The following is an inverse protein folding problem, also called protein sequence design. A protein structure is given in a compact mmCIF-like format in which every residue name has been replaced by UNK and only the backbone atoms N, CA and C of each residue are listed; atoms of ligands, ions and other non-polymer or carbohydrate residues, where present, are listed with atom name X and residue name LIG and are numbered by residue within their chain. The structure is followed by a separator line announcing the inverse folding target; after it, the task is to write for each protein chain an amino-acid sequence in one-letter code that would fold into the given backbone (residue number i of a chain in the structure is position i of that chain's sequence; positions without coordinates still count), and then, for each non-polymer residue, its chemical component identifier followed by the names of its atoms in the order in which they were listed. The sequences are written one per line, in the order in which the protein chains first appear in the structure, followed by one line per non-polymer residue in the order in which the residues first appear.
data_IF_357505258026
#
_entry.id   IF_357505258026
#
_cell.length_a   1.000
_cell.length_b   1.000
_cell.length_c   1.000
_cell.angle_alpha   90.00
_cell.angle_beta   90.00
_cell.angle_gamma   90.00
#
_symmetry.space_group_name_H-M   'P 1'
#
loop_
_entity.id
_entity.type
_entity.pdbx_description
1 polymer ?
#
# COMPACT_ATOMS: atom_id res chain seq x y z
N UNK A 1 21.17 1.98 -3.69
CA UNK A 1 20.24 1.51 -4.24
C UNK A 1 21.60 -0.07 -3.71
N UNK A 2 21.11 -0.68 -2.46
CA UNK A 2 22.72 -1.93 -2.36
C UNK A 2 22.71 -2.92 -3.21
N UNK A 3 23.96 -3.75 -3.44
CA UNK A 3 24.11 -4.43 -4.57
C UNK A 3 23.77 -6.12 -4.04
N UNK A 4 23.32 -6.19 -2.49
CA UNK A 4 22.51 -7.37 -2.31
C UNK A 4 20.96 -7.15 -2.64
N UNK A 5 20.25 -5.73 -2.63
CA UNK A 5 19.05 -6.57 -3.17
C UNK A 5 18.59 -6.13 -4.01
N UNK A 6 19.45 -5.97 -5.21
CA UNK A 6 19.16 -6.22 -6.52
C UNK A 6 19.58 -7.64 -7.09
N UNK A 7 20.65 -8.29 -6.28
CA UNK A 7 20.44 -9.59 -6.40
C UNK A 7 18.94 -10.41 -6.23
N UNK A 8 18.85 -9.64 -4.29
CA UNK A 8 17.54 -10.65 -4.61
C UNK A 8 16.11 -10.60 -5.59
N UNK A 9 15.75 -9.69 -6.41
CA UNK A 9 15.22 -9.04 -7.05
C UNK A 9 14.90 -9.42 -8.67
N UNK A 10 16.03 -9.18 -8.82
CA UNK A 10 16.76 -10.27 -9.95
C UNK A 10 16.38 -11.73 -9.66
N UNK A 11 17.05 -12.52 -8.46
CA UNK A 11 16.43 -13.91 -8.63
C UNK A 11 15.07 -14.21 -8.23
N UNK A 12 14.44 -13.24 -8.16
CA UNK A 12 12.95 -13.42 -7.73
C UNK A 12 12.41 -13.19 -9.14
N UNK A 13 12.86 -12.07 -10.61
CA UNK A 13 12.12 -12.25 -11.47
C UNK A 13 12.56 -13.47 -12.39
N UNK A 14 14.03 -14.08 -12.20
CA UNK A 14 14.32 -15.57 -12.56
C UNK A 14 13.68 -16.39 -12.52
N UNK A 15 13.27 -16.44 -10.89
CA UNK A 15 12.35 -17.43 -10.70
C UNK A 15 11.12 -17.38 -11.54
N UNK A 16 10.13 -16.53 -11.61
CA UNK A 16 8.60 -16.71 -12.17
C UNK A 16 8.94 -16.17 -13.63
N UNK A 17 10.43 -15.95 -14.38
CA UNK A 17 10.78 -16.18 -15.62
C UNK A 17 10.85 -17.80 -15.91
N UNK A 18 11.60 -18.45 -14.89
CA UNK A 18 11.33 -20.11 -14.96
C UNK A 18 10.33 -20.81 -14.70
N UNK A 19 9.52 -20.62 -14.23
CA UNK A 19 8.21 -20.88 -13.74
C UNK A 19 7.30 -20.70 -15.23
N UNK A 20 7.38 -19.61 -15.74
CA UNK A 20 6.55 -19.29 -17.09
C UNK A 20 7.14 -19.78 -18.00
N UNK A 21 8.81 -20.44 -18.18
CA UNK A 21 9.22 -21.61 -18.82
C UNK A 21 8.91 -22.57 -18.86
N UNK A 22 8.66 -23.04 -17.69
CA UNK A 22 8.47 -24.54 -17.46
C UNK A 22 7.42 -24.91 -17.55
N UNK A 23 6.20 -23.86 -17.60
CA UNK A 23 4.80 -23.80 -18.01
C UNK A 23 4.21 -24.34 -19.30
N UNK A 24 5.24 -23.15 -20.52
CA UNK A 24 5.64 -23.35 -22.01
C UNK A 24 5.59 -24.17 -22.68
N UNK A 25 6.39 -25.04 -21.64
CA UNK A 25 7.37 -26.54 -21.79
C UNK A 25 6.23 -27.73 -22.25
N UNK A 26 5.43 -27.51 -21.45
CA UNK A 26 4.42 -28.65 -20.67
C UNK A 26 3.81 -28.79 -21.62
N UNK A 27 3.00 -27.56 -22.81
CA UNK A 27 2.16 -27.69 -23.64
C UNK A 27 0.84 -28.11 -23.86
N UNK A 28 0.31 -27.80 -22.66
CA UNK A 28 -1.35 -27.46 -22.78
C UNK A 28 -1.27 -26.39 -21.77
N UNK A 29 -2.46 -25.06 -21.95
CA UNK A 29 -2.49 -24.30 -20.47
C UNK A 29 -4.06 -23.87 -20.71
N UNK A 30 -4.72 -24.14 -19.46
CA UNK A 30 -6.13 -23.96 -19.15
C UNK A 30 -5.59 -21.97 -19.27
N UNK A 31 -6.68 -21.52 -20.11
CA UNK A 31 -7.26 -20.05 -20.81
C UNK A 31 -6.90 -18.92 -19.40
N UNK A 32 -7.25 -19.53 -18.55
CA UNK A 32 -7.13 -18.56 -16.77
C UNK A 32 -5.51 -18.46 -16.53
N UNK A 33 -4.82 -19.83 -16.94
CA UNK A 33 -2.99 -19.60 -16.80
C UNK A 33 -2.50 -18.77 -17.73
N UNK A 34 -3.11 -18.54 -18.96
CA UNK A 34 -2.20 -18.18 -20.49
C UNK A 34 -2.93 -16.66 -19.99
N UNK A 35 -3.83 -16.15 -19.06
CA UNK A 35 -4.16 -15.11 -18.83
C UNK A 35 -2.88 -13.99 -17.86
N UNK A 36 -2.91 -14.99 -17.05
CA UNK A 36 -2.33 -14.52 -15.95
C UNK A 36 -0.78 -14.50 -16.05
N UNK A 37 0.01 -15.14 -17.13
CA UNK A 37 1.24 -15.01 -17.94
C UNK A 37 1.05 -13.97 -18.96
N UNK A 38 0.18 -13.71 -19.27
CA UNK A 38 0.27 -12.32 -20.25
C UNK A 38 0.31 -11.32 -19.61
N UNK A 39 -0.70 -10.89 -18.44
CA UNK A 39 -0.64 -9.89 -17.43
C UNK A 39 0.49 -9.55 -17.00
N UNK A 40 1.63 -10.50 -16.43
CA UNK A 40 2.78 -10.52 -16.34
C UNK A 40 4.24 -10.41 -16.89
N UNK A 41 4.16 -11.00 -17.90
CA UNK A 41 4.57 -10.05 -18.97
C UNK A 41 4.17 -9.17 -19.72
N UNK A 42 3.33 -8.67 -19.39
CA UNK A 42 3.02 -7.16 -19.77
C UNK A 42 3.55 -5.79 -18.54
N UNK A 43 3.17 -6.38 -17.46
CA UNK A 43 4.01 -5.56 -16.65
C UNK A 43 5.25 -5.66 -17.05
N UNK A 44 6.08 -6.60 -17.08
CA UNK A 44 7.65 -6.72 -17.12
C UNK A 44 8.21 -5.76 -18.35
N UNK A 45 7.53 -5.81 -19.37
CA UNK A 45 7.81 -5.06 -20.51
C UNK A 45 7.77 -3.58 -19.99
N UNK A 46 6.20 -3.25 -19.54
CA UNK A 46 6.39 -1.87 -18.62
C UNK A 46 7.13 -1.38 -18.07
N UNK A 47 8.54 -2.37 -17.05
CA UNK A 47 9.12 -1.79 -16.52
C UNK A 47 8.81 -1.75 -14.92
N UNK A 48 7.42 -2.35 -14.83
CA UNK A 48 6.57 -2.59 -13.55
C UNK A 48 6.95 -3.68 -12.58
N UNK A 49 8.62 -3.93 -12.44
CA UNK A 49 8.28 -5.35 -11.63
C UNK A 49 7.60 -5.25 -10.24
N UNK A 50 7.52 -4.13 -9.74
CA UNK A 50 6.87 -4.12 -8.31
C UNK A 50 5.77 -4.45 -8.43
N UNK A 51 4.73 -4.73 -9.73
CA UNK A 51 3.03 -5.15 -10.03
C UNK A 51 3.49 -6.55 -9.98
N UNK A 52 4.63 -7.16 -10.56
CA UNK A 52 5.02 -8.77 -10.53
C UNK A 52 5.16 -9.52 -9.23
N UNK A 53 5.89 -8.67 -8.87
CA UNK A 53 6.02 -9.35 -7.38
C UNK A 53 4.37 -9.04 -6.36
N UNK A 54 3.44 -8.16 -6.72
CA UNK A 54 2.10 -8.11 -6.27
C UNK A 54 1.09 -8.94 -5.92
N UNK A 55 1.38 -10.56 -6.79
CA UNK A 55 0.15 -11.56 -7.12
C UNK A 55 0.73 -12.41 -6.26
N UNK A 56 1.79 -13.20 -5.62
CA UNK A 56 2.46 -13.98 -5.02
C UNK A 56 2.30 -13.89 -3.61
N UNK A 57 1.97 -15.25 -2.77
CA UNK A 57 1.67 -15.23 -1.43
C UNK A 57 2.96 -14.83 -0.85
N UNK A 58 4.32 -14.42 -0.91
CA UNK A 58 5.38 -13.55 -0.67
C UNK A 58 5.24 -12.60 -0.44
N UNK A 59 4.40 -11.42 -1.15
CA UNK A 59 4.47 -10.25 -0.79
C UNK A 59 3.61 -10.11 0.83
N UNK A 60 2.55 -10.87 1.26
CA UNK A 60 2.34 -10.89 2.25
C UNK A 60 3.22 -11.75 3.33
N UNK A 61 3.60 -12.39 3.55
CA UNK A 61 4.53 -12.96 3.91
C UNK A 61 5.74 -12.08 4.25
N UNK A 62 6.41 -11.46 2.89
CA UNK A 62 7.37 -10.35 3.42
C UNK A 62 6.93 -9.30 4.00
N UNK A 63 5.88 -9.22 3.77
CA UNK A 63 4.62 -7.58 4.82
C UNK A 63 4.95 -8.05 6.26
N UNK A 64 4.56 -8.89 6.75
CA UNK A 64 3.95 -9.60 8.11
C UNK A 64 5.46 -9.75 8.85
N UNK A 65 6.85 -10.02 8.06
CA UNK A 65 8.32 -10.35 8.98
C UNK A 65 8.57 -9.23 8.88
N UNK A 66 8.45 -8.34 7.91
CA UNK A 66 8.85 -6.73 7.85
C UNK A 66 7.84 -6.00 8.75
N UNK A 67 6.96 -5.66 8.97
CA UNK A 67 6.36 -5.58 9.75
C UNK A 67 6.82 -6.28 11.31
N UNK A 68 6.72 -7.11 11.64
CA UNK A 68 7.46 -7.88 12.83
C UNK A 68 8.66 -7.28 13.33
N UNK A 69 9.95 -7.19 12.38
CA UNK A 69 10.93 -6.71 12.44
C UNK A 69 10.83 -5.29 12.90
N UNK A 70 10.18 -4.55 12.25
CA UNK A 70 9.81 -3.20 12.06
C UNK A 70 9.13 -2.66 14.07
N UNK A 71 8.57 -3.76 14.52
CA UNK A 71 7.67 -3.64 15.67
C UNK A 71 8.61 -4.17 17.07
N UNK A 72 9.92 -5.12 16.64
CA UNK A 72 10.48 -5.24 17.79
C UNK A 72 11.67 -4.05 17.70
N UNK A 73 11.84 -3.82 16.79
CA UNK A 73 13.16 -2.44 16.56
C UNK A 73 12.49 -0.85 17.23
N UNK A 74 10.83 -0.60 16.59
CA UNK A 74 9.95 0.48 17.06
C UNK A 74 8.94 0.09 17.77
N UNK A 75 8.67 -0.54 18.94
CA UNK A 75 7.15 -1.15 19.60
C UNK A 75 6.23 -0.18 19.12
N UNK A 76 6.63 1.10 19.30
CA UNK A 76 5.99 2.13 19.30
C UNK A 76 5.60 3.11 17.81
N UNK A 77 6.00 2.09 16.95
CA UNK A 77 5.60 2.77 15.51
C UNK A 77 4.20 2.54 15.09
N UNK A 78 3.80 3.61 14.55
CA UNK A 78 1.82 4.17 14.04
C UNK A 78 2.02 4.10 13.15
N UNK A 79 1.26 3.44 12.08
CA UNK A 79 0.65 4.51 10.69
C UNK A 79 -0.83 5.01 10.74
N UNK A 80 -0.81 6.16 10.22
CA UNK A 80 -2.39 6.86 10.10
C UNK A 80 -2.79 6.36 8.93
N UNK A 81 -4.28 6.53 9.67
CA UNK A 81 -5.01 6.08 8.36
C UNK A 81 -5.83 7.07 8.14
N UNK A 82 -6.07 8.22 7.50
CA UNK A 82 -7.36 8.84 7.33
C UNK A 82 -8.19 9.35 5.99
N UNK A 83 -9.20 9.21 6.27
CA UNK A 83 -10.71 9.71 5.41
C UNK A 83 -11.13 8.36 5.23
N UNK A 84 -11.26 7.02 6.31
CA UNK A 84 -11.94 5.92 6.15
C UNK A 84 -13.65 6.02 5.89
N UNK A 85 -14.38 7.29 6.50
CA UNK A 85 -15.69 7.50 6.37
C UNK A 85 -16.15 6.66 7.23
N UNK A 86 -17.41 6.19 6.60
CA UNK A 86 -18.29 5.65 7.65
C UNK A 86 -18.02 4.12 8.26
N UNK A 87 -16.75 3.63 7.81
CA UNK A 87 -16.54 2.07 7.95
C UNK A 87 -16.16 1.91 9.21
N UNK A 88 -17.12 0.98 10.06
CA UNK A 88 -16.56 0.63 11.14
C UNK A 88 -14.69 -0.10 11.67
N UNK A 89 -14.59 1.18 12.49
CA UNK A 89 -13.29 1.02 12.88
C UNK A 89 -12.51 -0.52 13.26
N UNK A 90 -13.52 -1.18 13.73
CA UNK A 90 -13.38 -2.76 14.21
C UNK A 90 -12.85 -3.40 13.05
N UNK A 91 -13.13 -3.27 12.26
CA UNK A 91 -13.08 -4.14 10.34
C UNK A 91 -11.60 -3.68 10.34
N UNK A 92 -11.82 -2.29 10.29
CA UNK A 92 -10.02 -2.02 9.88
C UNK A 92 -8.97 -2.41 10.90
N UNK A 93 -9.67 -2.41 11.82
CA UNK A 93 -8.38 -2.83 12.90
C UNK A 93 -8.02 -4.29 12.44
N UNK A 94 -9.15 -5.30 12.68
CA UNK A 94 -9.05 -6.60 12.18
C UNK A 94 -8.49 -7.10 11.01
N UNK A 95 -8.69 -5.85 9.71
CA UNK A 95 -7.35 -5.82 8.72
C UNK A 95 -5.91 -6.20 8.98
N UNK A 96 -5.82 -4.70 9.89
CA UNK A 96 -4.85 -4.45 10.32
C UNK A 96 -3.95 -5.23 10.84
N UNK A 97 -4.35 -5.96 12.21
CA UNK A 97 -4.23 -7.36 12.91
C UNK A 97 -3.47 -8.47 11.94
N UNK A 98 -4.13 -8.39 11.01
CA UNK A 98 -3.78 -9.64 9.82
C UNK A 98 -2.40 -9.23 9.89
N UNK A 99 -1.59 -8.26 9.36
CA UNK A 99 -0.36 -7.95 8.83
C UNK A 99 0.77 -7.82 10.47
N UNK A 100 -0.03 -7.91 11.59
CA UNK A 100 0.82 -8.14 12.54
C UNK A 100 0.86 -6.59 13.46
N UNK A 101 -0.23 -5.71 13.23
CA UNK A 101 0.03 -4.24 13.98
C UNK A 101 -1.60 -4.31 14.82
N UNK A 102 -0.96 -3.99 15.71
CA UNK A 102 -1.68 -3.95 17.16
C UNK A 102 -3.09 -3.06 17.05
N UNK A 103 -3.94 -2.64 18.00
CA UNK A 103 -4.66 -1.61 18.07
C UNK A 103 -3.65 0.04 18.68
N UNK A 104 -2.43 -0.38 18.91
CA UNK A 104 -1.55 1.23 19.71
C UNK A 104 -0.69 1.17 18.39
N UNK A 105 -0.50 0.52 17.23
CA UNK A 105 0.75 0.62 15.76
C UNK A 105 -0.56 1.13 14.55
N UNK A 106 -1.61 1.51 14.77
CA UNK A 106 -2.88 1.98 13.68
C UNK A 106 -3.82 3.16 14.48
N UNK A 107 -3.66 4.45 13.77
CA UNK A 107 -4.06 5.47 14.15
C UNK A 107 -5.32 5.77 13.34
N UNK A 108 -6.55 5.67 13.56
CA UNK A 108 -7.05 6.24 12.11
C UNK A 108 -7.98 7.32 12.92
N UNK A 109 -7.83 8.43 11.81
CA UNK A 109 -8.41 9.66 12.09
C UNK A 109 -9.41 10.26 11.54
N UNK A 110 -10.50 9.70 12.33
CA UNK A 110 -12.04 10.11 11.64
C UNK A 110 -12.36 11.87 11.78
N UNK A 111 -12.93 12.59 10.91
CA UNK A 111 -12.94 13.89 10.61
C UNK A 111 -12.74 14.81 9.76
N UNK A 112 -11.63 14.49 9.48
CA UNK A 112 -10.94 14.79 7.76
C UNK A 112 -12.07 14.83 6.85
N UNK A 113 -12.59 13.91 6.45
CA UNK A 113 -13.38 13.91 5.68
C UNK A 113 -14.68 14.41 5.26
N UNK A 114 -15.06 15.82 6.37
CA UNK A 114 -16.09 16.27 6.78
C UNK A 114 -15.43 17.96 6.79
N UNK A 115 -14.05 17.83 6.64
CA UNK A 115 -13.80 19.26 7.40
C UNK A 115 -12.97 19.90 5.69
N UNK A 116 -13.32 20.71 5.18
CA UNK A 116 -12.36 21.60 3.82
C UNK A 116 -10.86 21.92 4.57
N UNK A 117 -10.75 21.94 5.75
CA UNK A 117 -9.57 22.49 6.14
C UNK A 117 -9.04 20.83 6.89
N UNK A 118 -7.97 20.38 6.27
CA UNK A 118 -6.60 19.21 7.10
C UNK A 118 -5.68 20.48 8.08
N UNK A 119 -5.74 20.49 9.23
CA UNK A 119 -4.61 20.48 10.09
C UNK A 119 -3.25 20.08 10.20
N UNK A 120 -2.48 20.46 8.55
CA UNK A 120 -1.29 19.42 8.47
C UNK A 120 0.16 19.73 9.49
N UNK A 121 0.00 20.77 10.02
CA UNK A 121 0.88 21.00 10.84
C UNK A 121 0.65 19.92 12.08
N UNK A 122 -0.36 19.51 12.27
CA UNK A 122 -0.14 18.35 13.12
C UNK A 122 0.75 17.45 12.50
N UNK A 123 -0.04 17.07 10.95
CA UNK A 123 0.67 15.91 10.44
C UNK A 123 2.01 16.20 10.42
N UNK A 124 2.59 17.13 9.87
CA UNK A 124 3.89 17.30 10.30
C UNK A 124 5.16 16.87 11.38
N UNK A 125 4.19 16.89 12.73
CA UNK A 125 4.74 16.40 14.05
C UNK A 125 4.25 15.14 14.34
N UNK A 126 3.59 14.60 13.42
CA UNK A 126 2.93 13.03 13.99
C UNK A 126 5.01 12.10 13.34
N UNK A 127 5.12 11.41 14.09
CA UNK A 127 5.90 10.24 14.60
C UNK A 127 5.48 8.90 13.30
N UNK A 128 4.33 8.72 13.05
CA UNK A 128 4.01 7.86 12.22
C UNK A 128 4.85 7.34 10.98
N UNK A 129 5.19 6.05 11.06
CA UNK A 129 5.64 5.19 10.05
C UNK A 129 5.31 5.37 8.48
N UNK A 130 4.04 6.08 8.22
CA UNK A 130 3.26 6.32 7.12
C UNK A 130 2.08 6.87 6.94
N UNK A 131 1.59 7.08 5.70
CA UNK A 131 -0.10 7.29 5.88
C UNK A 131 -0.43 7.04 4.72
N UNK A 132 -1.88 6.06 5.10
CA UNK A 132 -3.15 5.68 4.22
C UNK A 132 -3.71 6.71 3.98
N UNK A 133 -3.72 7.59 2.86
CA UNK A 133 -5.01 8.50 3.02
C UNK A 133 -6.41 7.95 2.02
N UNK A 134 -7.35 7.91 2.55
CA UNK A 134 -8.92 8.00 1.96
C UNK A 134 -9.13 8.71 0.51
N UNK A 135 -10.51 8.42 0.33
CA UNK A 135 -10.33 9.73 -1.16
C UNK A 135 -10.99 11.10 -0.33
N UNK A 136 -10.10 11.39 -1.18
CA UNK A 136 -9.68 12.79 -1.29
C UNK A 136 -11.17 13.47 -1.45
N UNK A 137 -11.97 14.95 -1.45
CA UNK A 137 -12.80 16.00 -2.11
C UNK A 137 -12.14 16.35 -3.12
N UNK A 138 -12.80 16.53 -4.40
CA UNK A 138 -11.91 17.27 -5.39
C UNK A 138 -11.80 18.85 -5.41
N UNK A 139 -12.52 19.14 -4.13
CA UNK A 139 -11.94 20.89 -3.57
C UNK A 139 -11.74 20.42 -2.46
N UNK A 140 -10.02 21.27 -1.74
CA UNK A 140 -10.34 21.02 -0.39
C UNK A 140 -9.73 22.67 -0.46
N UNK A 141 -9.58 23.52 0.69
CA UNK A 141 -9.28 24.85 0.96
C UNK A 141 -7.85 24.35 1.95
N UNK A 142 -6.81 25.23 1.91
CA UNK A 142 -5.80 25.30 2.35
C UNK A 142 -4.68 24.63 1.85
N UNK A 143 -4.37 23.87 0.61
CA UNK A 143 -3.38 22.78 0.14
C UNK A 143 -2.94 23.61 -0.70
N UNK A 144 -2.52 24.89 -0.14
CA UNK A 144 -1.09 25.76 -0.31
C UNK A 144 -0.38 26.01 -1.96
N UNK A 145 -1.24 25.53 -2.73
CA UNK A 145 -0.69 25.99 -4.14
C UNK A 145 -0.37 24.44 -5.13
N UNK A 146 -0.85 23.49 -4.08
CA UNK A 146 -0.61 22.07 -4.59
C UNK A 146 -2.06 21.39 -4.97
N UNK A 147 -1.76 20.79 -6.75
CA UNK A 147 -2.90 19.81 -7.08
C UNK A 147 -3.80 19.44 -6.76
N UNK A 148 -3.60 18.54 -5.38
CA UNK A 148 -4.09 17.90 -4.30
C UNK A 148 -3.82 17.49 -3.00
N UNK A 149 -4.67 17.07 -2.09
CA UNK A 149 -4.43 17.07 -0.35
C UNK A 149 -3.18 16.01 -0.69
N UNK A 150 -3.33 14.64 -1.63
CA UNK A 150 -2.58 13.39 -1.95
C UNK A 150 -1.03 14.47 -1.93
N UNK A 151 -0.47 15.10 -2.84
CA UNK A 151 0.78 15.80 -3.09
C UNK A 151 0.86 16.84 -1.91
N UNK A 152 0.05 17.39 -1.01
CA UNK A 152 0.42 18.34 -0.08
C UNK A 152 0.56 17.47 0.83
N UNK A 153 -0.36 16.29 1.29
CA UNK A 153 0.30 15.52 2.37
C UNK A 153 1.70 14.89 2.36
N UNK A 154 2.17 14.02 0.83
CA UNK A 154 2.88 13.54 0.56
C UNK A 154 4.34 14.23 0.49
N UNK A 155 4.45 15.86 0.11
CA UNK A 155 5.45 16.68 0.32
C UNK A 155 5.45 17.58 2.23
N UNK A 156 4.27 17.15 2.74
CA UNK A 156 4.49 17.92 4.27
C UNK A 156 5.40 16.76 5.21
N UNK A 157 4.87 15.27 4.57
CA UNK A 157 5.36 14.42 6.01
C UNK A 157 6.20 13.59 5.67
N UNK A 158 6.77 14.18 4.71
CA UNK A 158 8.11 13.32 4.16
C UNK A 158 8.32 11.85 4.37
N UNK A 159 7.45 10.65 4.56
CA UNK A 159 7.31 9.39 4.77
C UNK A 159 6.70 9.32 3.09
N UNK A 160 6.17 7.79 3.26
CA UNK A 160 5.38 6.95 2.51
C UNK A 160 3.94 7.11 2.92
N UNK A 161 3.55 7.75 1.75
CA UNK A 161 1.73 8.28 1.53
C UNK A 161 1.01 7.48 0.42
N UNK A 162 -0.05 6.43 1.28
CA UNK A 162 -0.53 6.14 0.01
C UNK A 162 -2.21 6.08 -0.45
N UNK A 163 -2.88 6.70 -1.17
CA UNK A 163 -3.89 7.00 -1.70
C UNK A 163 -5.02 5.83 -1.63
N UNK A 164 -6.20 5.48 -1.09
CA UNK A 164 -7.05 4.24 -1.12
C UNK A 164 -7.44 4.23 -1.96
N UNK A 165 -7.38 3.34 -3.33
CA UNK A 165 -8.19 3.32 -4.25
C UNK A 165 -9.62 3.50 -4.38
N UNK A 166 -10.91 3.84 -4.61
CA UNK A 166 -12.29 3.85 -4.75
C UNK A 166 -12.70 3.50 -5.87
N UNK A 167 -13.42 2.61 -5.40
CA UNK A 167 -14.68 2.52 -6.98
C UNK A 167 -16.15 2.92 -6.50
N UNK A 168 -16.20 3.70 -7.69
CA UNK A 168 -17.04 4.74 -8.03
C UNK A 168 -18.46 4.01 -8.74
N UNK A 169 -19.03 2.78 -8.24
CA UNK A 169 -19.87 2.19 -9.11
C UNK A 169 -21.19 2.48 -8.88
N UNK A 170 -20.86 3.72 -7.79
CA UNK A 170 -22.61 4.19 -6.93
C UNK A 170 -22.39 5.83 -6.87
N UNK A 171 -21.40 6.29 -7.22
CA UNK A 171 -21.30 7.10 -7.52
C UNK A 171 -20.75 8.02 -5.91
N UNK A 172 -20.92 7.72 -4.57
CA UNK A 172 -20.35 7.56 -3.77
C UNK A 172 -19.06 7.12 -3.42
N UNK A 173 -18.14 8.17 -3.27
CA UNK A 173 -16.54 7.54 -3.29
C UNK A 173 -16.32 6.51 -1.63
N UNK A 174 -16.38 5.52 -1.96
CA UNK A 174 -16.60 4.83 -0.61
C UNK A 174 -15.18 3.85 -0.36
N UNK A 175 -14.90 3.65 0.90
CA UNK A 175 -13.63 3.04 1.01
C UNK A 175 -14.21 1.60 1.45
N UNK A 176 -13.78 0.90 0.70
CA UNK A 176 -14.24 -0.79 0.72
C UNK A 176 -12.69 -1.32 1.61
N UNK A 177 -13.42 -2.88 2.07
CA UNK A 177 -12.82 -3.32 2.76
C UNK A 177 -11.61 -3.92 2.05
N UNK A 178 -12.00 -4.26 1.03
CA UNK A 178 -10.77 -4.76 -0.30
C UNK A 178 -9.64 -3.36 -0.87
N UNK A 179 -9.89 -2.29 -0.37
CA UNK A 179 -9.55 -0.98 -0.96
C UNK A 179 -8.61 -0.95 -0.15
N UNK A 180 -9.09 -0.64 1.35
CA UNK A 180 -8.20 -0.54 2.42
C UNK A 180 -7.42 -1.83 2.87
N UNK A 181 -7.48 -2.74 2.74
CA UNK A 181 -6.49 -3.98 2.09
C UNK A 181 -5.51 -3.97 1.41
N UNK A 182 -5.49 -3.92 0.04
CA UNK A 182 -4.53 -3.34 -1.01
C UNK A 182 -3.88 -2.15 -0.65
N UNK A 183 -4.65 -1.02 0.11
CA UNK A 183 -3.89 0.48 0.46
C UNK A 183 -2.75 0.24 1.50
N UNK A 184 -3.64 -0.91 2.35
CA UNK A 184 -2.46 -1.00 3.51
C UNK A 184 -1.19 -1.99 3.17
N UNK A 185 -1.40 -2.50 2.63
CA UNK A 185 -0.38 -3.75 2.03
C UNK A 185 0.94 -3.07 1.17
N UNK A 186 -0.13 -1.85 0.12
CA UNK A 186 1.16 -1.23 -0.64
C UNK A 186 1.86 0.09 0.44
N UNK A 187 0.82 0.79 1.31
CA UNK A 187 1.74 1.58 2.58
C UNK A 187 2.75 0.48 3.25
N UNK A 188 2.37 -0.51 3.46
CA UNK A 188 3.63 -1.33 5.09
C UNK A 188 4.45 -1.77 3.71
N UNK A 189 4.30 -2.45 2.37
CA UNK A 189 5.28 -2.76 1.98
C UNK A 189 6.14 -1.63 1.14
N UNK A 190 5.94 0.06 0.96
CA UNK A 190 6.25 0.76 1.36
C UNK A 190 7.40 0.95 2.27
N UNK A 191 6.56 1.28 3.43
CA UNK A 191 7.40 1.32 5.32
C UNK A 191 8.57 0.44 4.96
N UNK A 192 8.56 -0.69 4.49
CA UNK A 192 9.50 -1.55 5.23
C UNK A 192 10.52 -1.95 4.29
N UNK A 193 10.05 -1.49 2.91
CA UNK A 193 11.65 -1.13 1.98
C UNK A 193 12.40 0.78 2.02
N UNK A 194 11.61 1.30 2.30
CA UNK A 194 12.23 2.72 2.78
C UNK A 194 13.06 2.76 3.70
N UNK A 195 12.90 1.85 4.73
CA UNK A 195 14.37 2.02 6.22
C UNK A 195 15.34 1.72 5.56
N UNK A 196 15.86 1.55 4.72
CA UNK A 196 17.43 1.25 4.53
C UNK A 196 18.12 2.05 3.36
#
# INVERSE_FOLDING_TARGET
MNEERKSTIEDQILNKLFTIGGIIKNGDLPDREKEKILHILEQVTKGNFDLVLKDSADRRETIVEGVAKLLVDEPHACIAVIGTGKNKLHVLKAIAKSYGLSDRNIEIVNGFEHSHNIPVDELRGHKWKGVLLGPVPHSIHGVGGHTSLFDFVKDSVGKPVVLMKTNSDSGEVKVTKSSFKVGLEDLLYKIITSTV
#
